data_IF_003810461878
#
_entry.id   IF_003810461878
#
_cell.length_a   1.000
_cell.length_b   1.000
_cell.length_c   1.000
_cell.angle_alpha   90.00
_cell.angle_beta   90.00
_cell.angle_gamma   90.00
#
_symmetry.space_group_name_H-M   'P 1'
#
loop_
_entity.id
_entity.type
_entity.pdbx_description
1 polymer ?
#
# COMPACT_ATOMS: atom_id res chain seq x y z
N UNK A 1 -15.55 3.62 -2.60
CA UNK A 1 -14.59 4.90 -2.46
C UNK A 1 -15.22 5.87 -3.45
N UNK A 2 -15.64 7.22 -2.82
CA UNK A 2 -16.10 8.44 -3.56
C UNK A 2 -15.31 8.72 -4.18
N UNK A 3 -14.00 8.92 -3.61
CA UNK A 3 -12.61 9.94 -4.23
C UNK A 3 -12.60 9.22 -5.68
N UNK A 4 -13.07 8.10 -5.93
CA UNK A 4 -12.49 7.31 -7.30
C UNK A 4 -13.42 7.83 -8.19
N UNK A 5 -14.49 8.42 -8.00
CA UNK A 5 -15.73 8.54 -9.15
C UNK A 5 -15.53 10.14 -9.23
N UNK A 6 -14.74 10.63 -8.51
CA UNK A 6 -14.96 12.72 -8.37
C UNK A 6 -13.99 12.53 -9.90
N UNK A 7 -14.09 13.41 -10.81
CA UNK A 7 -13.40 13.79 -12.57
C UNK A 7 -11.87 14.34 -11.95
N UNK A 8 -12.26 15.34 -10.47
CA UNK A 8 -10.74 15.88 -10.44
C UNK A 8 -9.39 15.17 -9.54
N UNK A 9 -10.13 14.17 -9.29
CA UNK A 9 -9.41 13.27 -7.97
C UNK A 9 -8.73 11.90 -8.75
N UNK A 10 -7.07 12.26 -9.03
CA UNK A 10 -6.16 11.40 -10.02
C UNK A 10 -5.68 10.18 -8.94
N UNK A 11 -5.68 10.42 -8.13
CA UNK A 11 -5.01 9.54 -6.49
C UNK A 11 -5.17 9.41 -5.54
N UNK A 12 -4.41 9.31 -4.80
CA UNK A 12 -4.67 9.07 -3.34
C UNK A 12 -3.35 9.24 -2.68
N UNK A 13 -2.68 9.58 -1.64
CA UNK A 13 -1.49 9.52 -0.97
C UNK A 13 -1.34 8.89 0.04
N UNK A 14 -0.57 7.80 0.13
CA UNK A 14 -0.18 6.87 1.41
C UNK A 14 0.91 6.68 1.25
N UNK A 15 1.63 6.34 2.88
CA UNK A 15 2.66 6.17 3.83
C UNK A 15 2.81 4.61 4.84
N UNK A 16 2.55 5.50 6.11
CA UNK A 16 2.65 4.29 6.96
C UNK A 16 1.93 3.12 7.24
N UNK A 17 0.59 3.59 6.58
CA UNK A 17 -0.56 2.47 6.35
C UNK A 17 0.02 1.03 5.13
N UNK A 18 1.18 1.46 4.50
CA UNK A 18 1.61 0.56 3.83
C UNK A 18 2.77 -0.58 3.79
N UNK A 19 3.99 0.52 4.28
CA UNK A 19 5.17 0.57 5.07
C UNK A 19 5.26 0.17 6.71
N UNK A 20 4.79 0.66 7.69
CA UNK A 20 4.37 1.04 8.64
C UNK A 20 4.95 -0.34 9.93
N UNK A 21 3.69 -1.20 9.58
CA UNK A 21 3.83 -2.42 10.28
C UNK A 21 4.57 -3.36 9.68
N UNK A 22 4.86 -3.60 8.43
CA UNK A 22 6.35 -4.21 8.10
C UNK A 22 7.55 -3.97 8.34
N UNK A 23 7.96 -2.84 8.51
CA UNK A 23 9.58 -1.49 8.94
C UNK A 23 9.00 -2.29 10.75
N UNK A 24 8.09 -1.91 11.12
CA UNK A 24 8.22 -2.66 12.38
C UNK A 24 8.83 -3.83 12.69
N UNK A 25 8.46 -4.72 12.38
CA UNK A 25 8.46 -6.33 12.29
C UNK A 25 10.12 -6.22 11.83
N UNK A 26 10.55 -5.65 10.77
CA UNK A 26 12.04 -5.73 10.83
C UNK A 26 12.88 -5.36 11.45
N UNK A 27 12.47 -4.23 11.92
CA UNK A 27 13.70 -3.18 13.00
C UNK A 27 13.53 -4.24 14.13
N UNK A 28 12.30 -5.00 14.59
CA UNK A 28 12.43 -6.28 15.79
C UNK A 28 13.28 -7.21 15.35
N UNK A 29 13.46 -7.85 14.06
CA UNK A 29 13.96 -8.90 13.70
C UNK A 29 12.92 -9.82 13.43
N UNK A 30 12.36 -9.81 13.16
CA UNK A 30 10.48 -10.83 13.27
C UNK A 30 10.71 -10.60 11.22
N UNK A 31 10.95 -9.91 10.51
CA UNK A 31 11.04 -9.68 9.35
C UNK A 31 12.58 -9.67 8.99
N UNK A 32 13.38 -10.61 7.86
CA UNK A 32 14.85 -10.33 7.13
C UNK A 32 14.20 -9.22 5.79
N UNK A 33 15.25 -8.72 5.28
CA UNK A 33 15.18 -7.68 4.29
C UNK A 33 14.32 -8.08 3.51
N UNK A 34 14.12 -9.25 2.94
CA UNK A 34 13.55 -9.65 1.55
C UNK A 34 12.07 -9.69 2.27
N UNK A 35 11.86 -10.52 3.07
CA UNK A 35 10.24 -10.20 3.45
C UNK A 35 9.69 -9.30 3.82
N UNK A 36 10.35 -8.50 4.26
CA UNK A 36 9.86 -6.59 4.89
C UNK A 36 9.72 -6.43 2.94
N UNK A 37 10.35 -6.51 1.94
CA UNK A 37 10.40 -5.85 0.53
C UNK A 37 9.05 -6.44 -0.28
N UNK A 38 8.92 -7.85 -0.13
CA UNK A 38 7.54 -8.52 -0.40
C UNK A 38 6.28 -8.00 0.08
N UNK A 39 6.54 -7.96 1.04
CA UNK A 39 5.37 -7.37 2.00
C UNK A 39 4.94 -5.73 1.83
N UNK A 40 5.71 -4.92 1.78
CA UNK A 40 5.59 -3.51 1.05
C UNK A 40 4.84 -3.64 -0.36
N UNK A 41 6.01 -4.36 -0.94
CA UNK A 41 5.49 -4.25 -2.65
C UNK A 41 3.86 -4.82 -2.53
N UNK A 42 3.78 -6.13 -2.21
CA UNK A 42 2.22 -6.72 -2.32
C UNK A 42 1.38 -5.80 -1.53
N UNK A 43 1.33 -4.57 -0.72
CA UNK A 43 0.76 -3.76 -0.14
C UNK A 43 0.40 -2.98 -0.86
N UNK A 44 1.53 -2.35 -1.83
CA UNK A 44 1.05 -1.43 -2.95
C UNK A 44 0.54 -2.09 -3.88
N UNK A 45 0.57 -2.87 -4.39
CA UNK A 45 -0.42 -3.81 -5.25
C UNK A 45 -1.71 -3.70 -5.32
N UNK A 46 -2.01 -4.03 -3.79
CA UNK A 46 -3.22 -4.51 -3.73
C UNK A 46 -4.11 -3.07 -3.47
N UNK A 47 -3.35 -2.19 -3.02
CA UNK A 47 -4.01 -0.88 -3.28
C UNK A 47 -4.38 -0.19 -4.58
N UNK A 48 -3.63 -0.31 -5.36
CA UNK A 48 -3.15 0.09 -6.82
C UNK A 48 -4.21 -0.83 -7.67
N UNK A 49 -4.72 -2.04 -7.27
CA UNK A 49 -5.73 -2.92 -7.85
C UNK A 49 -7.27 -2.07 -7.51
N UNK A 50 -7.01 -2.53 -6.33
CA UNK A 50 -7.95 -1.75 -5.52
C UNK A 50 -8.54 -0.11 -5.81
N UNK A 51 -7.83 0.57 -6.65
CA UNK A 51 -8.10 2.10 -6.91
C UNK A 51 -8.83 1.88 -8.16
N UNK A 52 -7.70 0.95 -9.12
CA UNK A 52 -8.02 0.61 -10.73
C UNK A 52 -9.77 0.02 -10.57
N UNK A 53 -9.77 -0.85 -10.14
CA UNK A 53 -11.36 -1.59 -9.67
C UNK A 53 -12.29 -0.50 -9.21
N UNK A 54 -12.11 0.92 -8.40
CA UNK A 54 -12.95 1.71 -7.66
C UNK A 54 -13.41 2.72 -8.94
N UNK A 55 -12.04 2.90 -9.78
CA UNK A 55 -12.87 3.92 -11.25
C UNK A 55 -12.82 3.20 -12.55
N UNK A 56 -13.10 2.25 -12.59
CA UNK A 56 -13.97 1.08 -13.38
C UNK A 56 -15.37 1.64 -13.63
#
# INVERSE_FOLDING_TARGET
AAAAKAPWVKGFAVGRTIFGQPSRQWLQGELDDQALIETVKGNYLRLIEYWRAARA
#
